data_IF_776657544171
#
_entry.id   IF_776657544171
#
_cell.length_a   1.000
_cell.length_b   1.000
_cell.length_c   1.000
_cell.angle_alpha   90.00
_cell.angle_beta   90.00
_cell.angle_gamma   90.00
#
_symmetry.space_group_name_H-M   'P 1'
#
loop_
_entity.id
_entity.type
_entity.pdbx_description
1 polymer ?
#
# COMPACT_ATOMS: atom_id res chain seq x y z
N UNK A 1 35.23 59.58 6.26
CA UNK A 1 34.34 58.25 5.60
C UNK A 1 32.76 58.47 5.75
N UNK A 2 32.06 59.00 5.12
CA UNK A 2 30.39 59.43 5.37
C UNK A 2 30.06 57.58 5.79
N UNK A 3 29.04 57.68 7.06
CA UNK A 3 28.37 56.51 7.42
C UNK A 3 27.45 55.96 6.42
N UNK A 4 26.81 56.75 5.45
CA UNK A 4 25.97 56.68 4.55
C UNK A 4 26.85 55.70 3.02
N UNK A 5 28.09 56.36 2.86
CA UNK A 5 28.85 55.61 2.11
C UNK A 5 29.10 53.83 2.60
N UNK A 6 29.61 53.61 3.77
CA UNK A 6 30.27 52.54 4.31
C UNK A 6 29.12 51.57 4.96
N UNK A 7 28.03 52.29 4.97
CA UNK A 7 26.26 51.56 4.81
C UNK A 7 26.02 50.97 3.50
N UNK A 8 26.42 51.68 2.58
CA UNK A 8 25.62 51.56 1.34
C UNK A 8 26.93 49.76 0.51
N UNK A 9 28.18 49.92 1.24
CA UNK A 9 29.19 49.18 0.79
C UNK A 9 29.29 48.35 2.03
N UNK A 10 29.25 48.14 3.28
CA UNK A 10 28.32 46.76 3.79
C UNK A 10 27.09 46.28 3.69
N UNK A 11 25.99 46.41 3.17
CA UNK A 11 24.55 46.13 2.51
C UNK A 11 24.76 45.42 1.42
N UNK A 12 25.70 45.64 0.61
CA UNK A 12 26.21 45.16 -0.58
C UNK A 12 26.90 43.64 -0.23
N UNK A 13 28.42 43.91 0.40
CA UNK A 13 28.83 42.75 0.89
C UNK A 13 27.72 41.85 1.91
N UNK A 14 27.21 42.03 2.82
CA UNK A 14 26.86 41.18 3.71
C UNK A 14 25.57 40.78 3.00
N UNK A 15 24.84 41.43 1.75
CA UNK A 15 24.30 40.76 0.85
C UNK A 15 24.62 39.58 0.19
N UNK A 16 25.54 39.76 -0.44
CA UNK A 16 26.57 38.78 -0.88
C UNK A 16 26.60 37.34 0.25
N UNK A 17 26.99 37.74 0.91
CA UNK A 17 27.03 36.98 2.07
C UNK A 17 26.25 35.92 2.66
N UNK A 18 25.21 36.69 2.53
CA UNK A 18 23.90 36.19 3.06
C UNK A 18 23.37 35.24 2.17
N UNK A 19 23.36 35.43 0.55
CA UNK A 19 23.30 34.67 -0.53
C UNK A 19 24.47 33.31 -1.05
N UNK A 20 25.49 33.79 -0.37
CA UNK A 20 26.80 32.30 -0.25
C UNK A 20 26.53 31.78 1.33
N UNK A 21 25.39 32.02 2.51
CA UNK A 21 24.91 30.96 3.20
C UNK A 21 24.31 30.07 2.81
N UNK A 22 23.18 31.39 2.29
CA UNK A 22 21.85 30.23 1.56
C UNK A 22 22.62 28.94 0.44
N UNK A 23 23.02 29.53 -0.19
CA UNK A 23 23.85 28.40 -1.10
C UNK A 23 24.81 27.34 -0.51
N UNK A 24 25.11 27.15 0.44
CA UNK A 24 26.01 26.35 1.34
C UNK A 24 24.38 25.43 2.15
N UNK A 25 23.70 26.29 2.45
CA UNK A 25 22.47 25.48 3.19
C UNK A 25 21.77 24.75 2.13
N UNK A 26 21.36 25.03 0.58
CA UNK A 26 20.57 24.52 0.18
C UNK A 26 21.55 23.25 -0.62
N UNK A 27 23.10 23.18 -0.49
CA UNK A 27 23.73 22.37 -0.68
C UNK A 27 23.75 21.38 -0.22
N UNK A 28 23.89 21.68 1.20
CA UNK A 28 24.16 20.91 2.01
C UNK A 28 22.71 19.74 2.48
N UNK A 29 21.68 20.46 2.27
CA UNK A 29 19.88 19.99 2.38
C UNK A 29 20.32 19.29 1.13
N UNK A 30 20.54 19.07 -0.37
CA UNK A 30 20.51 18.44 -1.71
C UNK A 30 21.88 17.34 -1.05
N UNK A 31 22.83 17.37 -0.72
CA UNK A 31 23.72 16.57 -0.37
C UNK A 31 23.34 15.56 1.25
N UNK A 32 22.39 15.66 1.71
CA UNK A 32 21.86 15.05 3.01
C UNK A 32 20.53 14.21 2.28
N UNK A 33 19.90 14.57 1.41
CA UNK A 33 18.68 14.09 0.55
C UNK A 33 18.77 13.57 -0.81
N UNK A 34 19.71 13.14 -1.21
CA UNK A 34 20.47 12.75 -2.17
C UNK A 34 20.18 11.04 -2.43
N UNK A 35 20.64 10.77 -0.91
CA UNK A 35 20.65 9.09 -0.66
C UNK A 35 19.35 8.62 -0.41
N UNK A 36 18.42 9.31 0.22
CA UNK A 36 17.00 9.04 0.25
C UNK A 36 16.18 9.57 -0.70
N UNK A 37 16.39 10.20 -1.34
CA UNK A 37 15.69 9.81 -3.06
C UNK A 37 15.70 9.04 -4.06
N UNK A 38 17.36 8.76 -4.01
CA UNK A 38 17.58 7.48 -4.54
C UNK A 38 16.32 6.33 -3.83
N UNK A 39 17.01 5.83 -2.47
CA UNK A 39 16.23 4.88 -2.23
C UNK A 39 14.70 5.56 -2.43
N UNK A 40 13.98 5.94 -2.49
CA UNK A 40 12.60 6.82 -2.57
C UNK A 40 11.99 6.50 -4.12
N UNK A 41 12.74 6.59 -4.92
CA UNK A 41 12.55 6.08 -6.02
C UNK A 41 12.89 4.87 -6.67
N UNK A 42 13.72 3.98 -5.73
CA UNK A 42 14.10 2.63 -6.03
C UNK A 42 12.56 1.75 -5.71
N UNK A 43 12.30 2.66 -4.39
CA UNK A 43 11.31 1.81 -3.69
C UNK A 43 9.74 1.76 -4.73
N UNK A 44 9.70 3.10 -5.18
CA UNK A 44 8.74 3.10 -6.16
C UNK A 44 8.48 2.71 -7.46
N UNK A 45 10.18 1.98 -7.61
CA UNK A 45 9.62 1.26 -9.06
C UNK A 45 9.91 -0.31 -8.74
N UNK A 46 9.83 -0.29 -7.48
CA UNK A 46 9.94 -1.81 -7.02
C UNK A 46 8.04 -2.38 -6.51
N UNK A 47 7.40 -1.34 -5.84
CA UNK A 47 6.30 -0.90 -5.54
C UNK A 47 5.28 -1.00 -7.19
N UNK A 48 5.75 -0.54 -8.28
CA UNK A 48 5.03 -0.57 -9.38
C UNK A 48 5.49 -1.86 -10.04
N UNK A 49 6.19 -2.54 -10.20
CA UNK A 49 6.77 -4.10 -10.39
C UNK A 49 5.83 -4.69 -9.42
N UNK A 50 5.58 -4.88 -7.83
CA UNK A 50 4.69 -5.28 -7.20
C UNK A 50 3.05 -4.92 -8.03
N UNK A 51 2.69 -4.04 -8.19
CA UNK A 51 1.04 -3.88 -8.24
C UNK A 51 1.51 -4.28 -9.90
N UNK A 52 2.02 -4.03 -11.00
CA UNK A 52 1.81 -4.59 -12.39
C UNK A 52 1.42 -6.43 -12.31
N UNK A 53 2.23 -7.08 -10.86
CA UNK A 53 2.19 -8.50 -10.88
C UNK A 53 0.80 -8.95 -10.10
N UNK A 54 0.55 -8.19 -9.35
CA UNK A 54 -0.84 -7.95 -8.38
C UNK A 54 -1.81 -8.20 -10.02
N UNK A 55 -1.81 -7.13 -10.43
CA UNK A 55 -2.63 -6.96 -11.71
C UNK A 55 -3.17 -8.34 -12.53
N UNK A 56 -1.87 -8.59 -12.95
CA UNK A 56 -2.29 -9.96 -13.56
C UNK A 56 -2.15 -11.17 -13.06
N UNK A 57 -2.19 -11.04 -11.73
CA UNK A 57 -2.29 -12.64 -10.36
C UNK A 57 -1.16 -12.87 -10.74
N UNK A 58 0.16 -12.69 -11.13
CA UNK A 58 1.24 -13.64 -11.03
C UNK A 58 1.80 -13.69 -9.76
N UNK A 59 1.37 -12.90 -8.89
CA UNK A 59 1.83 -13.75 -7.48
C UNK A 59 0.59 -13.61 -6.62
N UNK A 60 0.93 -14.15 -5.23
CA UNK A 60 0.21 -15.03 -4.58
C UNK A 60 0.78 -15.72 -3.31
N UNK A 61 0.14 -15.45 -2.49
CA UNK A 61 0.36 -16.38 -1.09
C UNK A 61 1.79 -15.57 -0.28
N UNK A 62 2.76 -16.95 -0.04
CA UNK A 62 3.46 -16.47 0.70
C UNK A 62 4.58 -15.67 -0.16
N UNK A 63 5.02 -15.87 -1.22
CA UNK A 63 6.06 -15.34 -1.97
C UNK A 63 5.20 -13.49 -1.99
N UNK A 64 4.13 -13.31 -2.10
CA UNK A 64 3.39 -11.62 -2.12
C UNK A 64 4.19 -11.88 -0.93
N UNK A 65 3.70 -12.28 0.35
CA UNK A 65 3.33 -11.56 1.57
C UNK A 65 5.24 -11.17 1.75
N UNK A 66 6.13 -12.41 1.77
CA UNK A 66 7.62 -11.61 1.44
C UNK A 66 7.61 -10.59 0.95
N UNK A 67 7.50 -9.95 -0.50
CA UNK A 67 7.88 -9.09 -0.78
C UNK A 67 7.34 -7.78 -0.26
N UNK A 68 5.70 -8.03 0.04
CA UNK A 68 5.21 -6.87 0.42
C UNK A 68 5.91 -6.69 1.72
N UNK A 69 6.00 -6.97 2.84
CA UNK A 69 7.24 -6.98 4.53
C UNK A 69 8.73 -6.83 3.30
N UNK A 70 8.73 -7.06 3.02
CA UNK A 70 10.66 -6.14 2.08
C UNK A 70 10.13 -4.98 1.40
N UNK A 71 9.46 -4.73 0.93
CA UNK A 71 8.86 -3.15 0.34
C UNK A 71 8.26 -2.11 1.56
N UNK A 72 7.27 -2.97 2.83
CA UNK A 72 7.11 -2.08 4.04
C UNK A 72 8.39 -2.24 4.68
N UNK A 73 9.66 -2.67 4.85
CA UNK A 73 10.71 -2.87 5.83
C UNK A 73 11.97 -1.65 5.21
N UNK A 74 11.48 -1.17 3.71
CA UNK A 74 12.60 -0.71 2.91
C UNK A 74 12.31 0.61 2.92
N UNK A 75 10.18 0.76 3.33
CA UNK A 75 9.94 2.05 3.64
C UNK A 75 10.16 2.57 4.73
N UNK A 76 10.01 1.62 5.66
CA UNK A 76 10.46 2.16 6.92
C UNK A 76 11.81 2.97 7.53
N UNK A 77 12.84 1.98 6.65
CA UNK A 77 14.26 2.49 6.90
C UNK A 77 14.61 3.82 6.08
N UNK A 78 13.98 3.71 5.11
CA UNK A 78 13.79 5.19 3.96
C UNK A 78 13.60 6.30 4.83
N UNK A 79 12.29 6.06 5.47
CA UNK A 79 11.45 7.04 6.16
C UNK A 79 12.40 7.88 7.65
N UNK A 80 12.70 6.70 8.31
CA UNK A 80 14.14 6.96 9.50
C UNK A 80 14.87 7.48 8.80
N UNK A 81 15.53 7.20 7.76
CA UNK A 81 16.76 8.26 7.07
C UNK A 81 16.16 9.54 7.08
N UNK A 82 14.92 9.63 6.45
CA UNK A 82 14.41 11.10 5.94
C UNK A 82 14.22 11.84 7.69
N UNK A 83 13.97 11.27 8.03
CA UNK A 83 13.41 12.06 9.96
C UNK A 83 15.24 12.29 10.64
N UNK A 84 16.19 11.43 10.37
CA UNK A 84 17.36 11.84 10.51
C UNK A 84 17.96 12.89 9.36
N UNK A 85 17.74 12.99 8.40
CA UNK A 85 18.25 14.10 8.01
C UNK A 85 17.77 15.46 7.50
N UNK A 86 16.53 15.24 8.02
CA UNK A 86 15.61 16.65 8.32
C UNK A 86 16.04 16.67 9.57
N UNK A 87 16.05 16.28 10.71
CA UNK A 87 17.25 16.60 12.45
C UNK A 87 18.45 17.53 12.15
N UNK A 88 19.00 16.88 10.69
CA UNK A 88 20.62 17.64 10.74
C UNK A 88 20.24 18.89 9.62
N UNK A 89 19.36 19.03 8.91
CA UNK A 89 19.22 20.07 8.15
C UNK A 89 18.66 21.15 8.85
N UNK A 90 17.55 20.89 9.89
CA UNK A 90 17.13 21.95 10.84
C UNK A 90 18.66 22.47 11.88
N UNK A 91 19.36 21.47 11.98
CA UNK A 91 19.85 22.24 12.59
C UNK A 91 21.09 23.18 11.91
N UNK A 92 21.55 22.49 10.70
CA UNK A 92 22.02 23.60 10.27
C UNK A 92 21.64 24.96 9.71
N UNK A 93 20.39 24.19 9.59
CA UNK A 93 19.48 25.79 9.44
C UNK A 93 19.53 26.63 10.46
N UNK A 94 19.63 26.50 11.15
CA UNK A 94 20.02 27.26 12.99
C UNK A 94 20.89 27.89 13.14
N UNK A 95 22.31 27.22 12.69
CA UNK A 95 23.90 27.25 12.28
C UNK A 95 24.06 28.88 11.17
N UNK A 96 23.44 28.38 10.12
CA UNK A 96 23.37 29.45 8.89
C UNK A 96 22.14 30.71 9.51
N UNK A 97 21.25 30.68 10.38
CA UNK A 97 20.33 31.65 10.51
C UNK A 97 21.57 32.43 11.38
N UNK A 98 21.80 31.73 12.81
CA UNK A 98 23.37 32.31 13.21
C UNK A 98 23.80 33.44 12.72
N UNK A 99 24.79 32.94 11.73
CA UNK A 99 25.66 33.78 10.96
C UNK A 99 25.25 34.48 10.05
N UNK A 100 23.99 34.75 9.63
CA UNK A 100 23.54 35.59 9.06
C UNK A 100 22.94 36.91 9.81
N UNK A 101 22.40 36.39 11.09
CA UNK A 101 22.06 37.59 12.31
C UNK A 101 23.33 38.47 13.14
N UNK A 102 24.89 37.62 12.63
CA UNK A 102 26.06 38.14 12.67
C UNK A 102 26.62 38.96 11.96
N UNK A 103 25.58 39.15 10.54
CA UNK A 103 26.33 39.88 9.59
C UNK A 103 25.77 41.17 10.22
N UNK A 104 24.71 41.44 10.33
CA UNK A 104 23.59 42.25 11.01
C UNK A 104 24.50 43.22 12.07
N UNK A 105 24.60 42.18 12.98
CA UNK A 105 25.16 42.49 14.35
C UNK A 105 26.46 43.86 14.06
N UNK A 106 27.70 42.93 13.50
CA UNK A 106 28.97 43.38 12.98
C UNK A 106 28.86 44.53 12.03
N UNK A 107 27.54 44.61 10.87
CA UNK A 107 27.28 46.09 10.25
C UNK A 107 27.09 46.94 11.01
N UNK A 108 25.95 46.75 12.50
CA UNK A 108 25.65 47.94 13.35
C UNK A 108 26.73 48.44 14.18
N UNK A 109 27.87 47.49 14.69
CA UNK A 109 29.29 47.95 15.21
C UNK A 109 30.40 48.56 14.49
N UNK A 110 30.37 48.57 12.67
CA UNK A 110 31.15 49.16 12.19
C UNK A 110 30.53 50.66 11.71
N UNK A 111 29.44 50.90 11.30
CA UNK A 111 28.62 51.81 10.66
C UNK A 111 28.49 52.91 11.63
N UNK A 112 28.22 52.53 13.47
CA UNK A 112 28.09 53.34 14.25
C UNK A 112 29.20 54.18 14.47
N UNK A 113 30.71 53.90 14.73
CA UNK A 113 31.83 54.21 14.77
C UNK A 113 31.85 55.49 13.86
N UNK A 114 30.95 56.02 12.59
CA UNK A 114 30.73 56.62 11.62
C UNK A 114 29.77 57.56 11.54
N UNK A 115 28.98 57.25 12.54
CA UNK A 115 27.66 58.78 12.81
C UNK A 115 27.81 59.68 13.94
N UNK A 116 27.98 60.23 13.45
CA UNK A 116 28.40 61.99 14.97
C UNK A 116 27.24 62.42 15.19
N UNK A 117 26.07 62.78 14.48
CA UNK A 117 24.81 63.50 14.90
C UNK A 117 23.35 62.79 14.69
N UNK A 118 22.65 63.29 15.95
CA UNK A 118 21.74 62.49 16.25
C UNK A 118 20.31 62.01 15.37
N UNK A 119 20.61 63.29 14.29
CA UNK A 119 19.85 63.11 13.08
C UNK A 119 20.13 62.10 11.77
N UNK A 120 21.52 61.19 11.86
CA UNK A 120 22.21 60.73 11.28
C UNK A 120 21.73 59.54 12.10
N UNK A 121 21.92 59.15 13.15
CA UNK A 121 21.21 58.04 13.80
C UNK A 121 19.97 57.65 13.30
N UNK A 122 18.75 58.25 13.33
CA UNK A 122 16.78 58.02 12.95
C UNK A 122 17.32 58.10 11.76
N UNK A 123 18.50 58.04 10.55
CA UNK A 123 18.41 57.46 9.59
C UNK A 123 19.08 56.63 9.51
N UNK A 124 20.12 56.20 9.69
CA UNK A 124 20.60 55.09 10.19
C UNK A 124 19.53 53.14 11.13
N UNK A 125 18.95 53.76 11.25
CA UNK A 125 18.14 53.09 11.91
C UNK A 125 16.99 52.50 11.17
N UNK A 126 16.46 53.74 10.54
CA UNK A 126 15.72 52.78 9.18
C UNK A 126 15.97 52.61 8.42
N UNK A 127 17.05 52.74 7.79
CA UNK A 127 17.72 51.96 6.99
C UNK A 127 18.52 50.68 7.46
N UNK A 128 18.62 50.49 8.70
CA UNK A 128 18.63 49.02 9.37
C UNK A 128 18.12 48.26 9.73
N UNK A 129 16.76 48.84 9.48
CA UNK A 129 15.41 47.93 9.71
C UNK A 129 14.88 47.68 7.97
N UNK A 130 15.07 48.60 7.45
CA UNK A 130 14.84 48.28 5.91
C UNK A 130 15.86 46.60 5.78
N UNK A 131 16.88 46.70 5.93
CA UNK A 131 17.94 45.68 5.73
C UNK A 131 17.74 44.56 6.35
N UNK A 132 17.29 44.70 7.90
CA UNK A 132 17.03 43.23 8.67
C UNK A 132 15.65 42.51 7.92
N UNK A 133 14.26 43.70 7.49
CA UNK A 133 13.82 43.13 6.75
C UNK A 133 14.06 42.12 5.78
N UNK A 134 15.53 42.74 4.89
CA UNK A 134 15.60 42.31 3.68
C UNK A 134 16.06 40.52 3.99
N UNK A 135 16.87 40.42 5.25
CA UNK A 135 17.56 39.37 5.44
C UNK A 135 16.65 38.43 5.93
N UNK A 136 15.36 38.79 6.84
CA UNK A 136 14.29 37.97 7.17
C UNK A 136 14.02 37.33 5.92
N UNK A 137 13.80 37.99 5.09
CA UNK A 137 12.81 37.46 3.68
C UNK A 137 13.58 36.26 2.90
N UNK A 138 15.69 36.90 2.95
CA UNK A 138 15.92 35.80 2.50
C UNK A 138 16.37 34.44 3.46
N UNK A 139 15.80 34.54 4.47
CA UNK A 139 15.81 33.96 5.83
C UNK A 139 14.67 33.08 5.38
N UNK A 140 13.41 33.63 4.86
CA UNK A 140 12.05 32.66 4.63
C UNK A 140 12.38 32.01 3.88
N UNK A 141 13.30 31.37 3.13
CA UNK A 141 14.01 30.70 1.93
C UNK A 141 14.25 29.14 2.74
N UNK A 142 15.08 29.59 4.16
CA UNK A 142 15.69 28.68 4.55
C UNK A 142 14.86 27.23 4.97
N UNK A 143 13.62 28.27 5.36
CA UNK A 143 12.32 27.31 6.51
C UNK A 143 11.13 26.94 5.23
N UNK A 144 10.76 27.69 3.97
CA UNK A 144 9.86 27.25 2.94
C UNK A 144 10.97 26.33 1.95
N UNK A 145 12.33 26.33 1.88
CA UNK A 145 12.68 25.28 1.16
C UNK A 145 12.96 23.55 2.11
N UNK A 146 13.19 23.72 3.44
CA UNK A 146 13.01 22.77 3.69
C UNK A 146 11.49 21.82 4.24
N UNK A 147 10.31 22.90 3.47
CA UNK A 147 9.17 22.44 3.10
C UNK A 147 9.28 21.25 1.77
N UNK A 148 9.86 21.56 0.97
CA UNK A 148 10.12 21.28 -0.93
C UNK A 148 9.89 20.15 -1.18
N UNK A 149 10.54 19.02 -0.39
CA UNK A 149 10.56 17.50 -1.45
C UNK A 149 10.39 16.63 -0.56
N UNK A 150 8.41 15.82 -0.41
CA UNK A 150 8.31 14.83 0.25
C UNK A 150 7.07 14.20 -0.92
N UNK A 151 7.31 14.74 -1.99
CA UNK A 151 6.03 14.17 -3.24
C UNK A 151 6.28 12.39 -3.45
N UNK A 152 7.76 12.39 -3.74
CA UNK A 152 8.10 11.15 -4.17
C UNK A 152 7.72 10.28 -2.78
N UNK A 153 8.32 10.71 -1.56
CA UNK A 153 7.88 9.99 -0.26
C UNK A 153 6.79 9.45 0.15
N UNK A 154 5.88 10.47 -0.35
CA UNK A 154 4.29 10.65 -0.18
C UNK A 154 3.69 9.67 -0.68
N UNK A 155 4.13 9.74 -1.78
CA UNK A 155 3.69 9.10 -3.25
C UNK A 155 3.94 7.16 -3.03
N UNK A 156 5.15 7.28 -2.46
CA UNK A 156 5.04 5.47 -1.74
C UNK A 156 4.31 5.30 -0.56
N UNK A 157 4.46 6.33 -0.05
CA UNK A 157 3.26 5.83 0.79
C UNK A 157 2.12 5.56 0.63
N UNK A 158 1.42 6.11 -0.23
CA UNK A 158 0.05 6.15 -1.10
C UNK A 158 -0.05 4.96 -1.80
N UNK A 159 0.92 4.56 -2.72
CA UNK A 159 1.27 3.22 -3.87
C UNK A 159 1.28 2.24 -2.97
N UNK A 160 2.09 1.87 -1.34
CA UNK A 160 2.09 0.78 -0.81
C UNK A 160 0.29 0.88 -0.24
N UNK A 161 -0.24 1.64 0.14
CA UNK A 161 -1.54 1.69 0.48
C UNK A 161 -2.65 0.93 -0.69
N UNK A 162 -2.34 1.17 -2.21
CA UNK A 162 -2.93 0.74 -2.83
C UNK A 162 -2.82 -0.44 -2.93
N UNK A 163 -1.36 -1.30 -2.66
CA UNK A 163 -1.15 -2.81 -2.69
C UNK A 163 -1.97 -2.96 -1.65
N UNK A 164 -2.07 -2.78 -0.37
CA UNK A 164 -2.82 -3.00 0.67
C UNK A 164 -4.58 -3.61 -0.02
N UNK A 165 -4.82 -2.43 -0.36
CA UNK A 165 -6.08 -2.17 -0.97
C UNK A 165 -6.61 -3.60 -1.43
N UNK A 166 -5.76 -3.37 -2.94
CA UNK A 166 -5.61 -4.56 -3.49
C UNK A 166 -5.49 -6.12 -3.01
N UNK A 167 -5.07 -6.30 -1.72
CA UNK A 167 -4.63 -7.78 -1.48
C UNK A 167 -6.13 -7.75 -0.77
N UNK A 168 -6.58 -6.59 0.19
CA UNK A 168 -7.69 -6.96 1.27
C UNK A 168 -8.86 -7.22 -0.05
N UNK A 169 -8.93 -6.61 -1.06
CA UNK A 169 -10.15 -6.65 -2.17
C UNK A 169 -10.65 -7.98 -2.34
N UNK A 170 -9.19 -8.74 -2.63
CA UNK A 170 -8.86 -9.98 -3.50
C UNK A 170 -9.30 -11.14 -2.21
N UNK A 171 -8.79 -10.83 -1.31
CA UNK A 171 -9.16 -11.82 -0.32
C UNK A 171 -11.17 -11.90 -0.03
N UNK A 172 -11.45 -10.31 0.05
CA UNK A 172 -12.66 -10.92 0.54
C UNK A 172 -13.40 -11.49 -0.81
N UNK A 173 -13.14 -11.36 -2.29
CA UNK A 173 -13.60 -12.14 -3.30
C UNK A 173 -13.52 -13.18 -3.22
N UNK A 174 -11.71 -13.68 -2.79
CA UNK A 174 -11.92 -15.51 -2.45
C UNK A 174 -12.40 -16.27 -1.65
N UNK A 175 -12.93 -15.30 0.07
CA UNK A 175 -13.79 -15.97 0.71
C UNK A 175 -15.08 -16.15 0.75
N UNK A 176 -15.85 -15.00 -0.35
CA UNK A 176 -17.00 -15.41 -1.14
C UNK A 176 -16.89 -16.21 -1.67
N UNK A 177 -15.95 -16.67 -2.87
CA UNK A 177 -15.95 -17.72 -3.49
C UNK A 177 -16.13 -18.94 -2.85
N UNK A 178 -15.12 -18.88 -1.99
CA UNK A 178 -15.34 -20.31 -0.66
C UNK A 178 -16.29 -20.62 -0.43
N UNK A 179 -17.03 -19.64 0.40
CA UNK A 179 -18.64 -19.74 0.74
C UNK A 179 -19.76 -20.29 -0.01
N UNK A 180 -19.65 -19.55 -1.09
CA UNK A 180 -20.76 -20.37 -2.57
C UNK A 180 -20.03 -22.13 -2.66
N UNK A 181 -18.52 -22.21 -3.11
CA UNK A 181 -18.42 -23.24 -2.82
C UNK A 181 -18.70 -24.27 -1.67
N UNK A 182 -18.65 -24.57 -0.63
CA UNK A 182 -19.35 -24.80 0.37
C UNK A 182 -21.07 -25.37 0.33
N UNK A 183 -21.64 -23.92 -0.44
CA UNK A 183 -22.91 -23.87 -0.12
C UNK A 183 -23.27 -24.66 -1.49
N UNK A 184 -22.50 -25.21 -2.78
CA UNK A 184 -22.97 -25.79 -3.08
C UNK A 184 -22.64 -27.02 -3.36
N UNK A 185 -21.74 -27.40 -2.10
CA UNK A 185 -21.50 -28.84 -1.74
C UNK A 185 -22.19 -29.25 -1.26
N UNK A 186 -22.36 -28.43 0.26
CA UNK A 186 -23.92 -28.70 0.99
C UNK A 186 -24.95 -28.95 0.30
N UNK A 187 -25.29 -28.41 -0.66
CA UNK A 187 -27.04 -28.69 -1.38
C UNK A 187 -26.33 -30.04 -2.83
N UNK A 188 -25.37 -30.39 -2.60
CA UNK A 188 -24.87 -31.92 -3.41
C UNK A 188 -25.13 -32.47 -2.83
N UNK A 189 -24.91 -32.64 -1.42
CA UNK A 189 -25.31 -34.03 -0.50
C UNK A 189 -26.82 -34.30 -0.65
N UNK A 190 -27.04 -35.16 -1.70
CA UNK A 190 -28.19 -35.36 -1.84
C UNK A 190 -28.52 -37.10 -0.95
N UNK A 191 -29.66 -36.86 0.12
CA UNK A 191 -29.78 -37.49 0.82
C UNK A 191 -30.00 -38.67 0.27
N UNK A 192 -29.17 -39.68 0.05
CA UNK A 192 -29.10 -40.92 0.13
C UNK A 192 -29.06 -41.76 1.05
N UNK A 193 -30.24 -42.59 1.39
CA UNK A 193 -30.65 -42.82 2.29
C UNK A 193 -30.01 -44.38 2.96
N UNK A 194 -29.66 -45.35 4.28
CA UNK A 194 -29.25 -45.99 4.65
C UNK A 194 -29.80 -47.37 4.25
N UNK A 195 -30.23 -48.11 2.86
CA UNK A 195 -30.98 -49.25 2.78
C UNK A 195 -29.79 -50.54 2.35
N UNK A 196 -29.90 -51.13 3.52
CA UNK A 196 -29.23 -52.88 3.07
C UNK A 196 -30.00 -53.77 3.02
N UNK A 197 -30.96 -53.78 3.06
CA UNK A 197 -32.31 -54.26 2.66
C UNK A 197 -32.86 -54.30 1.08
N UNK A 198 -32.55 -55.51 0.19
CA UNK A 198 -32.96 -55.29 -1.10
C UNK A 198 -34.38 -55.24 -0.98
N UNK A 199 -35.28 -55.63 -0.54
CA UNK A 199 -36.50 -55.40 -0.14
C UNK A 199 -37.27 -53.76 -0.08
N UNK A 200 -36.40 -53.34 0.79
CA UNK A 200 -36.39 -51.80 0.85
C UNK A 200 -35.63 -50.43 -0.35
N UNK A 201 -34.93 -51.34 -1.05
CA UNK A 201 -34.75 -50.74 -2.29
C UNK A 201 -35.28 -50.94 -3.72
N UNK A 202 -35.79 -52.52 -3.48
CA UNK A 202 -37.27 -52.14 -4.22
C UNK A 202 -38.45 -51.33 -3.95
N UNK A 203 -38.55 -51.30 -3.16
CA UNK A 203 -40.06 -50.15 -2.46
C UNK A 203 -39.03 -48.90 -2.69
N UNK A 204 -38.35 -48.32 -2.64
CA UNK A 204 -37.67 -47.32 -3.33
C UNK A 204 -37.59 -47.01 -4.96
N UNK A 205 -37.53 -48.05 -5.44
CA UNK A 205 -37.60 -48.13 -6.93
C UNK A 205 -38.41 -48.02 -7.69
N UNK A 206 -39.70 -48.56 -6.77
CA UNK A 206 -41.57 -48.44 -7.38
C UNK A 206 -41.66 -46.97 -6.76
N UNK A 207 -41.31 -46.51 -5.70
CA UNK A 207 -41.64 -45.43 -5.05
C UNK A 207 -41.42 -44.30 -6.56
N UNK A 208 -40.27 -44.63 -7.19
CA UNK A 208 -40.06 -44.16 -8.16
C UNK A 208 -40.19 -44.28 -9.40
N UNK A 209 -41.65 -44.84 -9.77
CA UNK A 209 -41.95 -45.37 -11.26
C UNK A 209 -41.58 -46.61 -11.89
N UNK A 210 -40.90 -47.45 -11.00
CA UNK A 210 -40.24 -48.49 -11.91
C UNK A 210 -41.02 -49.81 -11.13
N UNK A 211 -41.13 -50.83 -12.32
CA UNK A 211 -42.08 -51.87 -12.29
C UNK A 211 -40.79 -53.03 -12.48
N UNK A 212 -41.14 -53.95 -11.56
CA UNK A 212 -40.21 -55.27 -11.92
C UNK A 212 -40.52 -55.64 -13.50
N UNK A 213 -39.84 -56.32 -13.89
CA UNK A 213 -39.75 -56.73 -15.56
C UNK A 213 -39.32 -58.22 -15.30
N UNK A 214 -38.53 -58.66 -14.66
CA UNK A 214 -37.45 -59.90 -14.83
C UNK A 214 -36.56 -60.13 -13.89
N UNK A 215 -36.42 -61.33 -13.12
CA UNK A 215 -35.74 -61.89 -12.19
C UNK A 215 -34.28 -63.13 -12.90
N UNK A 216 -33.19 -62.48 -12.89
CA UNK A 216 -32.27 -63.78 -13.39
C UNK A 216 -31.29 -63.56 -12.45
N UNK A 217 -31.55 -64.96 -12.16
CA UNK A 217 -30.59 -65.36 -10.32
C UNK A 217 -30.64 -64.61 -9.51
N UNK A 218 -29.88 -64.01 -9.02
CA UNK A 218 -29.44 -63.58 -7.94
C UNK A 218 -29.92 -61.69 -8.25
N UNK A 219 -30.42 -61.66 -9.28
CA UNK A 219 -30.42 -60.09 -9.56
C UNK A 219 -32.35 -59.69 -9.72
N UNK A 220 -32.76 -59.15 -9.68
CA UNK A 220 -34.63 -58.11 -9.19
C UNK A 220 -34.09 -57.22 -10.49
N UNK A 221 -35.02 -57.30 -11.80
CA UNK A 221 -34.49 -56.02 -12.83
C UNK A 221 -35.60 -55.35 -12.88
N UNK A 222 -35.63 -54.07 -12.14
CA UNK A 222 -36.38 -53.02 -12.63
C UNK A 222 -36.39 -52.50 -13.87
N UNK A 223 -37.72 -51.91 -14.37
CA UNK A 223 -37.77 -50.93 -15.34
C UNK A 223 -38.50 -49.93 -14.90
N UNK A 224 -37.82 -48.63 -14.98
CA UNK A 224 -38.76 -46.97 -14.91
C UNK A 224 -39.66 -47.16 -16.17
N UNK A 225 -40.88 -46.96 -15.54
CA UNK A 225 -42.04 -46.42 -16.49
C UNK A 225 -42.22 -45.52 -17.87
N UNK A 226 -41.88 -44.54 -17.54
CA UNK A 226 -41.14 -43.52 -18.82
C UNK A 226 -40.48 -43.64 -19.76
N UNK A 227 -39.17 -43.71 -19.13
CA UNK A 227 -38.25 -43.62 -19.95
C UNK A 227 -37.19 -45.10 -20.33
N UNK A 228 -37.97 -46.22 -19.85
CA UNK A 228 -37.70 -47.42 -20.19
C UNK A 228 -36.24 -48.17 -19.25
N UNK A 229 -35.81 -47.42 -18.76
CA UNK A 229 -34.18 -47.48 -18.32
C UNK A 229 -34.18 -48.59 -17.43
N UNK A 230 -33.50 -49.37 -17.46
CA UNK A 230 -33.49 -50.26 -16.29
C UNK A 230 -32.51 -50.14 -15.11
N UNK A 231 -32.99 -50.74 -14.18
CA UNK A 231 -31.80 -50.60 -12.99
C UNK A 231 -32.01 -52.47 -12.60
N UNK A 232 -30.59 -52.95 -11.88
CA UNK A 232 -30.75 -54.48 -11.50
C UNK A 232 -30.72 -54.05 -9.90
N UNK A 233 -31.25 -54.90 -9.06
CA UNK A 233 -31.10 -54.46 -7.81
C UNK A 233 -30.59 -56.28 -6.86
N UNK A 234 -29.60 -56.52 -6.53
CA UNK A 234 -29.33 -57.78 -6.11
C UNK A 234 -30.31 -58.68 -4.96
N UNK A 235 -30.54 -59.54 -4.88
CA UNK A 235 -31.59 -59.75 -3.49
C UNK A 235 -31.26 -60.63 -3.00
N UNK A 236 -30.23 -59.75 -2.32
CA UNK A 236 -29.45 -59.88 -0.92
C UNK A 236 -29.18 -59.17 -0.58
N UNK A 237 -28.17 -58.69 0.55
CA UNK A 237 -27.77 -57.64 1.42
C UNK A 237 -27.15 -57.02 0.64
N UNK A 238 -26.98 -55.99 0.72
CA UNK A 238 -26.64 -54.79 -0.44
C UNK A 238 -25.57 -54.50 0.39
N UNK A 239 -24.04 -54.31 0.03
CA UNK A 239 -23.31 -53.67 0.61
C UNK A 239 -23.46 -51.90 0.31
N UNK A 240 -22.82 -51.14 1.04
CA UNK A 240 -22.90 -49.45 1.15
C UNK A 240 -22.73 -49.04 -0.39
N UNK A 241 -21.27 -49.25 -0.73
CA UNK A 241 -21.10 -48.79 -2.09
C UNK A 241 -21.61 -49.40 -3.34
N UNK A 242 -22.75 -50.33 -3.37
CA UNK A 242 -23.73 -51.04 -3.97
C UNK A 242 -25.11 -50.42 -4.09
N UNK A 243 -25.41 -49.97 -2.42
CA UNK A 243 -26.70 -49.62 -2.51
C UNK A 243 -26.37 -47.77 -2.83
N UNK A 244 -25.78 -47.13 -2.73
CA UNK A 244 -25.26 -45.74 -3.14
C UNK A 244 -25.47 -45.86 -4.73
N UNK A 245 -24.95 -46.87 -5.09
CA UNK A 245 -24.72 -46.84 -7.10
C UNK A 245 -26.42 -46.94 -6.99
N UNK A 246 -26.93 -48.04 -6.88
CA UNK A 246 -28.29 -48.19 -6.98
C UNK A 246 -29.29 -46.83 -6.93
N UNK A 247 -29.65 -46.16 -6.01
CA UNK A 247 -30.00 -45.09 -5.42
C UNK A 247 -29.51 -44.09 -6.47
N UNK A 248 -28.00 -43.86 -6.84
CA UNK A 248 -27.78 -42.88 -7.53
C UNK A 248 -28.47 -43.04 -9.06
N UNK A 249 -28.38 -43.89 -9.58
CA UNK A 249 -28.80 -44.58 -11.09
C UNK A 249 -30.77 -44.77 -10.60
N UNK A 250 -31.06 -45.01 -10.10
CA UNK A 250 -32.30 -45.05 -9.77
C UNK A 250 -33.24 -42.97 -10.47
N UNK A 251 -32.33 -42.21 -9.48
CA UNK A 251 -32.16 -40.88 -9.28
C UNK A 251 -31.90 -39.97 -10.71
N UNK A 252 -30.84 -40.82 -11.52
CA UNK A 252 -30.08 -40.47 -12.21
C UNK A 252 -31.49 -40.54 -13.57
N UNK A 253 -31.79 -41.79 -13.89
CA UNK A 253 -32.61 -41.93 -14.90
C UNK A 253 -34.15 -41.52 -14.70
N UNK A 254 -34.49 -40.80 -13.41
CA UNK A 254 -35.77 -39.80 -13.24
C UNK A 254 -35.41 -38.49 -14.10
N UNK A 255 -34.28 -38.11 -14.02
CA UNK A 255 -33.53 -36.45 -15.03
C UNK A 255 -33.80 -36.86 -16.44
N UNK A 256 -34.64 -36.94 -17.24
CA UNK A 256 -35.07 -37.59 -18.66
C UNK A 256 -36.48 -36.45 -18.92
#
# INVERSE_FOLDING_TARGET
>A
MNWIIKFNQLEKENTDKTLDILGKYDKYKYELLDEVYIKAHNLKYSIGKLIDKLNINAIVGDPLKEEVEKLVKEYIQMKDDYENSRDKMKEYMYVCGSEAAQLKCTMIQIVSRFISAKKDLLMFNRRMDAFTKKLINMYSEFDMGSMGEIEVLQDVYWDLMTIKDIIDTRNKEYDERVELLEKLKKNQKKDYFKIFDYKEMIDLAEKNEYKQVRQSGDHIIMQHNKTNKIVPIPAHELKYGLMIQIQKQIHANKAS
#
